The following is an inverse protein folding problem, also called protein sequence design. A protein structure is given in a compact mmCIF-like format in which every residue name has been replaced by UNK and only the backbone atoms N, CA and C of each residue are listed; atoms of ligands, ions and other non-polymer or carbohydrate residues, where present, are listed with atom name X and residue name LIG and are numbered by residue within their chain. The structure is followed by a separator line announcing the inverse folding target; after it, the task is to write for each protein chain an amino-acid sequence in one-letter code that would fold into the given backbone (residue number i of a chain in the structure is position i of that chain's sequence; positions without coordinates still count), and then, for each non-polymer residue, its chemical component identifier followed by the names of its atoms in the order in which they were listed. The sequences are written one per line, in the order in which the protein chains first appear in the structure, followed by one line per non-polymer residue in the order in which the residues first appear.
data_IF_267337957714
#
_entry.id   IF_267337957714
#
_cell.length_a   1.000
_cell.length_b   1.000
_cell.length_c   1.000
_cell.angle_alpha   90.00
_cell.angle_beta   90.00
_cell.angle_gamma   90.00
#
_symmetry.space_group_name_H-M   'P 1'
#
loop_
_entity.id
_entity.type
_entity.pdbx_description
1 polymer ?
#
# COMPACT_ATOMS: atom_id res chain seq x y z
N UNK A 1 -16.76 16.18 29.68
CA UNK A 1 -16.86 14.87 29.41
C UNK A 1 -15.59 14.22 28.64
N UNK A 2 -14.86 13.01 28.76
CA UNK A 2 -14.67 12.27 27.90
C UNK A 2 -15.05 11.62 27.10
N UNK A 3 -14.96 11.54 25.48
CA UNK A 3 -15.58 10.81 24.46
C UNK A 3 -14.75 9.51 24.71
N UNK A 4 -15.43 8.02 25.06
CA UNK A 4 -14.82 7.10 24.66
C UNK A 4 -15.01 6.66 22.82
N UNK A 5 -13.36 6.75 22.94
CA UNK A 5 -13.55 6.16 21.10
C UNK A 5 -14.31 5.00 21.34
N UNK A 6 -14.95 4.77 19.88
CA UNK A 6 -15.62 3.37 19.71
C UNK A 6 -14.75 3.33 18.94
N UNK A 7 -14.47 1.98 19.19
CA UNK A 7 -13.17 0.98 18.73
C UNK A 7 -13.66 0.06 17.49
N UNK A 8 -14.31 -0.45 16.39
CA UNK A 8 -14.52 -1.19 16.05
C UNK A 8 -13.99 -2.48 16.42
N UNK A 9 -15.45 -3.59 16.50
CA UNK A 9 -15.08 -5.24 16.69
C UNK A 9 -14.26 -5.56 15.71
N UNK A 10 -13.72 -6.57 15.89
CA UNK A 10 -12.78 -7.58 14.78
C UNK A 10 -10.80 -7.28 14.89
N UNK A 11 -10.35 -6.80 16.25
CA UNK A 11 -9.01 -6.57 16.11
C UNK A 11 -8.22 -8.06 16.88
N UNK A 12 -7.18 -8.55 16.56
CA UNK A 12 -6.08 -7.56 15.60
C UNK A 12 -6.17 -7.58 14.55
N UNK A 13 -7.17 -7.90 13.45
CA UNK A 13 -7.76 -8.68 12.15
C UNK A 13 -6.96 -10.05 11.54
N UNK A 14 -7.48 -10.14 10.39
CA UNK A 14 -6.67 -11.64 10.19
C UNK A 14 -5.66 -11.41 9.12
N UNK A 15 -4.53 -12.22 9.30
CA UNK A 15 -3.20 -12.18 8.07
C UNK A 15 -3.53 -11.75 7.05
N UNK A 16 -2.86 -10.72 6.56
CA UNK A 16 -2.76 -9.99 5.39
C UNK A 16 -1.47 -10.89 4.37
N UNK A 17 -1.96 -10.55 2.87
CA UNK A 17 -1.05 -11.16 2.09
C UNK A 17 -0.80 -10.04 0.87
N UNK A 18 0.50 -10.40 0.94
CA UNK A 18 1.11 -9.41 -0.74
C UNK A 18 0.22 -9.67 -2.18
N UNK A 19 -0.35 -9.22 -3.39
CA UNK A 19 -0.53 -9.52 -4.08
C UNK A 19 0.13 -10.22 -5.14
N UNK A 20 -0.37 -10.45 -5.71
CA UNK A 20 0.62 -11.21 -7.16
C UNK A 20 1.61 -10.52 -7.84
N UNK A 21 2.76 -11.12 -8.00
CA UNK A 21 3.97 -10.54 -8.30
C UNK A 21 3.71 -10.52 -9.93
N UNK A 22 2.55 -10.77 -10.64
CA UNK A 22 2.32 -11.19 -12.09
C UNK A 22 1.66 -9.34 -12.42
N UNK A 23 2.42 -8.22 -12.18
CA UNK A 23 1.93 -6.96 -12.51
C UNK A 23 2.05 -6.86 -14.18
N UNK A 24 0.87 -6.13 -14.36
CA UNK A 24 0.50 -5.74 -15.34
C UNK A 24 1.67 -3.88 -15.86
N UNK A 25 1.85 -3.56 -14.74
CA UNK A 25 2.30 -2.16 -15.30
C UNK A 25 2.99 -1.88 -14.05
N UNK A 26 4.39 -0.86 -14.00
CA UNK A 26 4.77 -0.30 -12.76
C UNK A 26 5.04 0.94 -13.10
N UNK A 27 5.19 2.36 -12.26
CA UNK A 27 5.13 3.70 -12.66
C UNK A 27 6.39 4.10 -11.34
N UNK A 28 6.77 5.09 -11.51
CA UNK A 28 7.75 6.58 -10.69
C UNK A 28 7.53 7.83 -11.87
N UNK A 29 7.54 9.05 -10.91
CA UNK A 29 7.73 10.17 -12.10
C UNK A 29 9.25 9.98 -12.10
N UNK A 30 9.67 11.11 -13.25
CA UNK A 30 11.39 11.10 -13.81
C UNK A 30 11.70 12.11 -12.90
N UNK A 31 11.19 12.14 -12.05
CA UNK A 31 11.85 13.77 -10.95
C UNK A 31 12.02 12.89 -9.81
N UNK A 32 13.27 13.30 -9.36
CA UNK A 32 14.19 12.69 -7.89
C UNK A 32 12.80 13.13 -6.75
N UNK A 33 12.41 14.59 -7.08
CA UNK A 33 11.40 14.99 -5.99
C UNK A 33 10.53 13.95 -5.61
N UNK A 34 9.47 12.75 -6.27
CA UNK A 34 8.67 11.73 -5.99
C UNK A 34 9.35 10.79 -5.67
N UNK A 35 9.10 9.98 -4.51
CA UNK A 35 9.76 9.11 -4.04
C UNK A 35 8.94 7.91 -3.85
N UNK A 36 7.93 7.94 -4.72
CA UNK A 36 6.82 6.89 -4.60
C UNK A 36 6.86 6.31 -6.26
N UNK A 37 6.94 4.62 -6.22
CA UNK A 37 6.76 3.93 -6.96
C UNK A 37 5.59 3.34 -6.80
N UNK A 38 4.64 2.85 -7.83
CA UNK A 38 3.66 1.97 -7.81
C UNK A 38 3.28 0.75 -8.90
N UNK A 39 2.58 -0.66 -8.59
CA UNK A 39 2.31 -1.55 -9.06
C UNK A 39 0.87 -1.74 -9.36
N UNK A 40 0.43 -2.55 -10.48
CA UNK A 40 -0.72 -2.49 -11.05
C UNK A 40 -0.88 -3.82 -11.58
N UNK A 41 -2.10 -4.60 -11.31
CA UNK A 41 -2.33 -5.75 -11.74
C UNK A 41 -3.99 -6.06 -11.14
N UNK A 42 -4.67 -6.99 -12.16
CA UNK A 42 -5.92 -6.97 -11.81
C UNK A 42 -6.96 -5.98 -11.41
N UNK A 43 -6.34 -4.86 -12.78
CA UNK A 43 -7.27 -4.06 -12.51
C UNK A 43 -7.10 -2.91 -11.12
N UNK A 44 -6.11 -2.81 -10.83
CA UNK A 44 -5.94 -2.57 -9.19
C UNK A 44 -5.01 -1.93 -8.99
N UNK A 45 -4.67 -0.98 -8.03
CA UNK A 45 -3.37 -0.37 -7.74
C UNK A 45 -3.43 -1.64 -6.66
N UNK A 46 -1.57 -2.34 -6.64
CA UNK A 46 -1.30 -2.82 -5.65
C UNK A 46 0.06 -2.01 -4.60
N UNK A 47 1.20 -3.34 -4.53
CA UNK A 47 1.95 -2.13 -3.85
C UNK A 47 2.57 -0.84 -4.00
N UNK A 48 2.71 0.21 -3.17
CA UNK A 48 3.09 1.58 -3.20
C UNK A 48 4.24 1.24 -2.72
N UNK A 49 5.58 1.88 -3.18
CA UNK A 49 7.08 1.80 -2.50
C UNK A 49 7.35 3.25 -1.86
N UNK A 50 7.74 3.47 -0.34
CA UNK A 50 8.22 4.59 -0.05
C UNK A 50 8.78 4.83 1.54
N UNK A 51 9.96 5.55 1.44
CA UNK A 51 10.69 6.43 0.41
C UNK A 51 11.74 5.53 -0.05
N UNK A 52 12.02 4.44 -0.42
CA UNK A 52 13.09 3.25 -1.19
C UNK A 52 11.94 2.42 -1.85
N UNK A 53 12.39 2.13 -3.09
CA UNK A 53 12.20 0.71 -3.42
C UNK A 53 12.16 -0.36 -3.48
N UNK A 54 12.62 -0.51 -1.79
CA UNK A 54 12.68 -1.91 -1.24
C UNK A 54 11.56 -1.79 0.28
N UNK A 55 11.08 -0.68 -0.18
CA UNK A 55 10.03 -0.29 1.35
C UNK A 55 8.68 -0.37 0.58
N UNK A 56 8.46 -1.48 0.92
CA UNK A 56 6.63 -1.54 0.44
C UNK A 56 5.86 -1.90 1.82
#
# INVERSE_FOLDING_TARGET
MAVTPIVPTGAPGIPARWTSSAKSGVGVALSPSSRVWFTISHGILNEVYYPRVDSA
#
